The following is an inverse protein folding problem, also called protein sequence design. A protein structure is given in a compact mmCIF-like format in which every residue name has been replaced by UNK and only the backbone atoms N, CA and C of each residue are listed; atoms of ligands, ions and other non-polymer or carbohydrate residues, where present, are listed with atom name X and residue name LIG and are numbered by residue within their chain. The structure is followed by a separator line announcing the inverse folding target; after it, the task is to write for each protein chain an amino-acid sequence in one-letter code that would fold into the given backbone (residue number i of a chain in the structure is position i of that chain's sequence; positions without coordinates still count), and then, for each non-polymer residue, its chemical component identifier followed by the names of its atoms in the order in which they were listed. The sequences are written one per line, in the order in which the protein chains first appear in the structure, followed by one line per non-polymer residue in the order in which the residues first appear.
data_IF_730978690721
#
_entry.id   IF_730978690721
#
_cell.length_a   1.000
_cell.length_b   1.000
_cell.length_c   1.000
_cell.angle_alpha   90.00
_cell.angle_beta   90.00
_cell.angle_gamma   90.00
#
_symmetry.space_group_name_H-M   'P 1'
#
loop_
_entity.id
_entity.type
_entity.pdbx_description
1 polymer ?
#
# COMPACT_ATOMS: atom_id res chain seq x y z
N UNK A 1 -7.34 -14.08 4.00
CA UNK A 1 -7.54 -13.56 2.77
C UNK A 1 -8.63 -13.53 1.97
N UNK A 2 -9.77 -13.00 2.23
CA UNK A 2 -10.92 -13.48 1.42
C UNK A 2 -11.04 -12.82 -0.21
N UNK A 3 -11.37 -14.04 -0.79
CA UNK A 3 -11.82 -14.00 -2.48
C UNK A 3 -11.70 -12.48 -3.22
N UNK A 4 -12.20 -11.15 -2.53
CA UNK A 4 -12.17 -9.72 -3.18
C UNK A 4 -11.44 -9.01 -2.73
N UNK A 5 -10.23 -9.09 -1.60
CA UNK A 5 -9.40 -8.34 -1.37
C UNK A 5 -8.71 -7.44 -2.26
N UNK A 6 -8.74 -6.07 -2.67
CA UNK A 6 -7.48 -5.67 -3.63
C UNK A 6 -6.53 -4.99 -3.11
N UNK A 7 -5.38 -5.33 -3.02
CA UNK A 7 -4.11 -5.47 -2.36
C UNK A 7 -2.81 -4.52 -2.74
N UNK A 8 -2.89 -3.54 -2.26
CA UNK A 8 -1.68 -2.52 -2.66
C UNK A 8 -0.60 -2.67 -1.54
N UNK A 9 0.30 -2.95 -2.57
CA UNK A 9 1.52 -2.88 -1.62
C UNK A 9 2.72 -1.91 -1.98
N UNK A 10 3.25 -1.20 -0.77
CA UNK A 10 3.69 0.25 -0.85
C UNK A 10 5.18 0.41 0.40
N UNK A 11 6.93 0.94 0.17
CA UNK A 11 7.46 0.81 0.87
C UNK A 11 7.93 2.31 0.94
N UNK A 12 9.46 2.96 0.37
CA UNK A 12 9.73 3.89 0.19
C UNK A 12 9.83 4.49 -1.54
N UNK A 13 10.21 3.83 -2.46
CA UNK A 13 10.43 4.21 -3.70
C UNK A 13 10.02 2.76 -4.61
N UNK A 14 8.97 2.23 -4.08
CA UNK A 14 8.78 0.91 -4.83
C UNK A 14 9.42 -0.60 -4.85
N UNK A 15 10.76 -0.26 -4.59
CA UNK A 15 11.43 -1.50 -4.41
C UNK A 15 11.47 -2.42 -3.69
N UNK A 16 11.20 -2.33 -2.70
CA UNK A 16 10.93 -3.55 -1.36
C UNK A 16 9.42 -4.08 -1.85
N UNK A 17 8.65 -3.28 -2.21
CA UNK A 17 6.83 -3.71 -2.23
C UNK A 17 6.79 -4.55 -3.49
N UNK A 18 7.91 -4.12 -4.44
CA UNK A 18 7.75 -5.00 -5.94
C UNK A 18 8.32 -6.42 -5.25
N UNK A 19 8.73 -6.72 -4.35
CA UNK A 19 9.15 -8.11 -3.85
C UNK A 19 7.89 -8.95 -3.49
N UNK A 20 7.02 -7.98 -2.86
CA UNK A 20 6.30 -8.42 -2.31
C UNK A 20 4.99 -8.68 -3.28
N UNK A 21 4.42 -7.76 -4.20
CA UNK A 21 3.91 -7.87 -5.15
C UNK A 21 4.19 -8.85 -5.52
N UNK A 22 5.24 -9.33 -6.37
CA UNK A 22 5.53 -10.64 -7.10
C UNK A 22 5.12 -11.55 -5.85
N UNK A 23 5.33 -12.07 -4.99
CA UNK A 23 4.86 -13.45 -3.65
C UNK A 23 3.49 -13.30 -4.35
N UNK A 24 2.93 -12.06 -3.88
CA UNK A 24 1.36 -12.35 -4.28
C UNK A 24 0.66 -12.56 -5.23
N UNK A 25 1.95 -11.59 -6.09
CA UNK A 25 0.40 -12.17 -7.69
C UNK A 25 1.08 -13.40 -7.96
N UNK A 26 2.17 -13.65 -8.32
CA UNK A 26 2.67 -15.36 -8.52
C UNK A 26 2.67 -16.62 -8.11
N UNK A 27 3.32 -16.39 -6.70
CA UNK A 27 3.36 -17.46 -6.22
C UNK A 27 1.82 -17.98 -5.51
N UNK A 28 0.97 -17.10 -4.70
CA UNK A 28 -0.11 -16.40 -4.41
C UNK A 28 -1.22 -17.14 -5.05
N UNK A 29 -1.25 -16.30 -6.09
CA UNK A 29 -2.27 -16.54 -7.38
C UNK A 29 -3.44 -15.05 -7.04
N UNK A 30 -3.09 -14.22 -5.96
CA UNK A 30 -3.67 -13.28 -6.02
C UNK A 30 -4.08 -12.38 -7.25
N UNK A 31 -5.26 -12.06 -7.64
CA UNK A 31 -5.48 -11.31 -8.76
C UNK A 31 -5.60 -10.10 -8.86
N UNK A 32 -6.02 -9.36 -8.26
CA UNK A 32 -5.65 -8.04 -7.68
C UNK A 32 -4.94 -7.55 -6.71
N UNK A 33 -3.43 -7.65 -7.50
CA UNK A 33 -2.80 -6.85 -6.51
C UNK A 33 -2.21 -5.48 -7.34
N UNK A 34 -1.75 -4.48 -6.70
CA UNK A 34 -0.73 -3.85 -7.59
C UNK A 34 0.32 -3.10 -6.45
N UNK A 35 1.41 -2.44 -6.76
CA UNK A 35 2.33 -1.78 -6.33
C UNK A 35 1.89 -0.53 -6.37
N UNK A 36 2.08 0.03 -5.65
CA UNK A 36 2.29 1.47 -5.43
C UNK A 36 3.83 2.35 -5.31
N UNK A 37 4.52 2.62 -6.50
CA UNK A 37 5.44 2.56 -6.84
C UNK A 37 5.76 4.27 -6.21
N UNK A 38 5.31 5.41 -6.54
CA UNK A 38 5.80 6.55 -5.83
C UNK A 38 5.48 6.14 -3.93
N UNK A 39 4.80 5.64 -3.67
CA UNK A 39 5.07 4.83 -2.09
C UNK A 39 5.44 5.98 -1.06
N UNK A 40 6.38 5.93 0.06
CA UNK A 40 6.16 6.85 1.01
C UNK A 40 6.94 8.33 0.37
N UNK A 41 7.85 8.24 -0.54
CA UNK A 41 8.52 9.37 -1.03
C UNK A 41 7.67 10.17 -1.45
N UNK A 42 6.71 10.02 -2.86
CA UNK A 42 5.49 10.57 -2.56
C UNK A 42 4.19 11.59 -1.84
N UNK A 43 4.11 9.83 -0.94
CA UNK A 43 2.71 10.28 -0.05
C UNK A 43 3.63 11.25 1.01
N UNK A 44 4.47 10.96 1.65
CA UNK A 44 5.44 11.66 2.42
C UNK A 44 5.54 13.26 2.08
N UNK A 45 5.48 13.58 1.02
CA UNK A 45 5.90 14.87 0.51
C UNK A 45 4.68 15.55 -0.23
N UNK A 46 3.55 14.75 -0.40
CA UNK A 46 1.94 15.63 -1.24
C UNK A 46 1.42 16.63 0.29
N UNK A 47 0.92 17.92 -0.11
CA UNK A 47 0.32 18.53 1.09
C UNK A 47 -1.50 17.81 1.44
N UNK A 48 -1.54 17.99 2.49
CA UNK A 48 -3.11 18.08 3.06
C UNK A 48 -3.25 16.29 2.55
N UNK A 49 -2.85 15.83 2.58
CA UNK A 49 -2.55 13.67 2.57
C UNK A 49 -2.83 13.28 3.97
N UNK A 50 -3.48 12.30 4.07
CA UNK A 50 -3.56 12.43 5.83
C UNK A 50 -2.58 10.65 5.78
N UNK A 51 -2.06 11.40 7.32
CA UNK A 51 -1.05 10.33 8.22
C UNK A 51 -1.62 10.40 9.44
N UNK A 52 -0.90 8.72 9.45
CA UNK A 52 -1.16 8.23 10.79
C UNK A 52 -0.10 7.71 11.33
N UNK A 53 0.52 8.01 12.85
CA UNK A 53 1.67 7.84 13.29
C UNK A 53 1.59 6.72 14.74
N UNK A 54 2.48 6.17 14.54
CA UNK A 54 2.29 5.36 15.77
C UNK A 54 2.19 3.74 15.85
N UNK A 55 1.41 2.52 16.36
CA UNK A 55 1.89 1.35 16.46
C UNK A 55 0.29 0.87 15.62
N UNK A 56 -0.56 1.64 15.79
CA UNK A 56 -1.67 1.24 15.36
C UNK A 56 -2.36 1.86 14.13
N UNK A 57 -3.26 0.93 13.28
CA UNK A 57 -3.48 1.40 11.37
C UNK A 57 -4.26 2.56 11.52
N UNK A 58 -5.19 2.76 12.36
CA UNK A 58 -6.09 4.24 12.18
C UNK A 58 -7.05 4.32 11.33
N UNK A 59 -7.67 5.24 11.37
CA UNK A 59 -9.39 5.30 11.19
C UNK A 59 -9.15 5.60 9.65
N UNK A 60 -10.18 5.28 8.20
CA UNK A 60 -10.61 6.41 7.42
C UNK A 60 -11.22 7.82 8.17
N UNK A 61 -10.31 9.03 7.87
CA UNK A 61 -10.57 9.97 8.06
C UNK A 61 -11.80 10.04 7.18
N UNK A 62 -12.77 11.12 8.01
CA UNK A 62 -14.01 12.08 7.71
C UNK A 62 -13.54 13.67 6.90
N UNK A 63 -14.30 13.62 6.03
CA UNK A 63 -14.44 15.30 5.59
C UNK A 63 -13.14 15.53 4.76
N UNK A 64 -12.75 15.03 3.50
CA UNK A 64 -11.81 15.32 2.79
C UNK A 64 -12.26 15.43 1.41
#
# INVERSE_FOLDING_TARGET
IGEASDVIAYCRIGERSSHTWFVLKYLLGIEKVRNYDGSWTEWGSAVRVPIVKGSEPGLVPVGF
#
